data_IF_254102881924
#
_entry.id   IF_254102881924
#
_cell.length_a   1.000
_cell.length_b   1.000
_cell.length_c   1.000
_cell.angle_alpha   90.00
_cell.angle_beta   90.00
_cell.angle_gamma   90.00
#
_symmetry.space_group_name_H-M   'P 1'
#
loop_
_entity.id
_entity.type
_entity.pdbx_description
1 polymer ?
#
# COMPACT_ATOMS: atom_id res chain seq x y z
N UNK A 1 -20.52 -13.34 25.86
CA UNK A 1 -21.29 -12.92 24.74
C UNK A 1 -20.41 -12.96 24.03
N UNK A 2 -20.97 -14.04 22.51
CA UNK A 2 -20.43 -14.28 21.59
C UNK A 2 -20.53 -13.60 20.18
N UNK A 3 -19.75 -12.96 19.85
CA UNK A 3 -19.70 -11.49 18.99
C UNK A 3 -19.95 -12.52 17.21
N UNK A 4 -21.59 -12.51 16.57
CA UNK A 4 -21.74 -13.06 15.76
C UNK A 4 -21.31 -12.06 14.04
N UNK A 5 -20.32 -12.77 13.76
CA UNK A 5 -20.01 -11.97 12.50
C UNK A 5 -20.75 -12.97 11.57
N UNK A 6 -21.94 -12.26 11.10
CA UNK A 6 -22.46 -12.47 9.82
C UNK A 6 -22.19 -11.91 8.78
N UNK A 7 -21.77 -12.96 7.64
CA UNK A 7 -21.17 -12.44 6.09
C UNK A 7 -22.51 -11.82 5.75
N UNK A 8 -22.31 -10.82 5.05
CA UNK A 8 -23.29 -10.33 4.31
C UNK A 8 -23.56 -10.87 3.17
N UNK A 9 -24.12 -11.14 2.26
CA UNK A 9 -25.04 -12.12 1.28
C UNK A 9 -24.40 -11.17 -0.16
N UNK A 10 -23.39 -12.10 -0.63
CA UNK A 10 -23.04 -11.37 -2.28
C UNK A 10 -23.97 -11.97 -3.09
N UNK A 11 -24.33 -10.87 -3.60
CA UNK A 11 -25.14 -10.87 -4.34
C UNK A 11 -24.32 -11.56 -6.47
N UNK A 12 -24.33 -12.54 -6.87
CA UNK A 12 -23.78 -13.32 -8.37
C UNK A 12 -23.22 -12.82 -8.83
N UNK A 13 -21.79 -12.53 -8.34
CA UNK A 13 -20.21 -12.48 -9.47
C UNK A 13 -19.55 -13.87 -8.78
N UNK A 14 -19.08 -14.63 -9.47
CA UNK A 14 -18.06 -15.84 -9.67
C UNK A 14 -17.11 -16.03 -8.14
N UNK A 15 -17.93 -16.62 -7.35
CA UNK A 15 -17.27 -16.85 -5.50
C UNK A 15 -15.65 -16.84 -5.88
N UNK A 16 -14.67 -16.23 -5.58
CA UNK A 16 -13.57 -16.64 -5.44
C UNK A 16 -13.26 -18.06 -4.06
N UNK A 17 -13.08 -18.64 -4.22
CA UNK A 17 -12.88 -20.03 -3.26
C UNK A 17 -11.60 -19.93 -2.08
N UNK A 18 -12.36 -19.47 -0.83
CA UNK A 18 -11.97 -19.21 -0.08
C UNK A 18 -10.79 -20.77 0.64
N UNK A 19 -9.84 -20.35 0.38
CA UNK A 19 -8.94 -21.43 1.07
C UNK A 19 -8.08 -21.15 2.18
N UNK A 20 -8.12 -21.82 3.06
CA UNK A 20 -7.70 -22.14 4.33
C UNK A 20 -5.93 -21.54 4.65
N UNK A 21 -5.57 -20.79 4.84
CA UNK A 21 -3.46 -20.75 4.81
C UNK A 21 -3.34 -21.25 6.36
N UNK A 22 -2.12 -21.98 6.35
CA UNK A 22 -1.74 -22.66 7.12
C UNK A 22 -0.39 -21.87 7.54
N UNK A 23 -0.31 -21.16 8.50
CA UNK A 23 0.36 -20.84 8.92
C UNK A 23 0.64 -18.52 9.23
N UNK A 24 0.00 -18.27 10.59
CA UNK A 24 -0.46 -17.38 10.71
C UNK A 24 0.08 -15.67 10.21
N UNK A 25 -0.64 -14.91 9.29
CA UNK A 25 -0.05 -14.00 8.38
C UNK A 25 -0.39 -12.98 9.97
N UNK A 26 -1.31 -12.85 10.37
CA UNK A 26 -2.13 -11.68 11.29
C UNK A 26 -0.58 -11.82 12.46
N UNK A 27 -0.12 -12.33 12.48
CA UNK A 27 0.64 -12.61 14.00
C UNK A 27 2.30 -11.83 13.65
N UNK A 28 2.12 -11.14 12.25
CA UNK A 28 3.42 -10.57 11.54
C UNK A 28 3.15 -9.36 11.33
N UNK A 29 1.63 -8.48 11.78
CA UNK A 29 1.48 -7.36 11.36
C UNK A 29 1.02 -6.56 12.87
N UNK A 30 1.69 -5.46 12.71
CA UNK A 30 1.86 -4.72 14.15
C UNK A 30 0.49 -4.28 14.12
N UNK A 31 -0.67 -4.15 13.50
CA UNK A 31 -1.75 -4.30 14.22
C UNK A 31 -2.37 -5.21 15.28
N UNK A 32 -0.96 -6.54 15.33
CA UNK A 32 -1.92 -7.62 16.65
C UNK A 32 -0.79 -7.50 17.23
N UNK A 33 0.75 -6.42 17.18
CA UNK A 33 1.42 -6.40 17.84
C UNK A 33 1.33 -6.23 19.65
N UNK A 34 1.75 -7.32 20.17
CA UNK A 34 1.07 -7.65 21.60
C UNK A 34 -0.10 -7.94 22.06
N UNK A 35 -0.89 -8.63 21.45
CA UNK A 35 -2.29 -9.62 21.63
C UNK A 35 -1.58 -10.61 21.72
N UNK A 36 -1.96 -11.76 23.09
CA UNK A 36 -1.79 -13.07 22.71
C UNK A 36 -1.97 -14.01 21.63
N UNK A 37 -0.90 -14.98 21.81
CA UNK A 37 -0.57 -15.58 20.42
C UNK A 37 -1.47 -16.41 20.12
N UNK A 38 -2.52 -16.69 21.89
CA UNK A 38 -3.60 -17.64 21.51
C UNK A 38 -4.82 -16.51 20.74
N UNK A 39 -4.75 -15.23 21.20
CA UNK A 39 -6.08 -14.60 20.87
C UNK A 39 -5.88 -14.13 18.74
N UNK A 40 -4.65 -14.18 18.79
CA UNK A 40 -4.44 -13.70 17.21
C UNK A 40 -4.35 -15.12 16.09
N UNK A 41 -4.11 -16.75 17.04
CA UNK A 41 -4.78 -17.45 16.34
C UNK A 41 -5.85 -17.69 15.93
N UNK A 42 -6.79 -17.32 16.94
CA UNK A 42 -8.34 -17.03 16.82
C UNK A 42 -8.97 -16.50 15.54
N UNK A 43 -8.06 -15.15 15.64
CA UNK A 43 -8.30 -14.16 14.72
C UNK A 43 -8.31 -14.73 13.95
N UNK A 44 -7.10 -15.38 13.07
CA UNK A 44 -6.41 -15.94 12.03
C UNK A 44 -7.73 -16.33 11.30
N UNK A 45 -8.33 -17.70 12.14
CA UNK A 45 -9.35 -18.80 11.91
C UNK A 45 -10.60 -17.86 11.90
N UNK A 46 -10.38 -16.70 12.22
CA UNK A 46 -12.73 -16.55 12.47
C UNK A 46 -12.31 -15.42 11.19
N UNK A 47 -10.99 -14.30 10.65
CA UNK A 47 -11.42 -13.40 9.84
C UNK A 47 -11.63 -14.02 8.44
N UNK A 48 -12.62 -13.50 8.21
CA UNK A 48 -12.63 -14.01 6.50
C UNK A 48 -11.22 -13.29 5.34
N UNK A 49 -11.07 -14.15 4.21
CA UNK A 49 -10.12 -14.16 3.23
C UNK A 49 -10.99 -14.08 2.34
N UNK A 50 -10.46 -13.07 1.34
CA UNK A 50 -10.53 -13.44 0.06
C UNK A 50 -9.58 -13.18 -1.00
N UNK A 51 -9.72 -13.94 -1.82
CA UNK A 51 -8.19 -13.99 -2.53
C UNK A 51 -9.06 -13.18 -4.09
N UNK A 52 -7.44 -12.71 -4.46
CA UNK A 52 -7.96 -12.04 -5.96
C UNK A 52 -6.64 -12.15 -6.72
N UNK A 53 -6.82 -12.96 -8.28
CA UNK A 53 -5.20 -13.40 -8.85
C UNK A 53 -5.11 -11.51 -9.23
N UNK A 54 -3.94 -11.73 -9.53
CA UNK A 54 -3.54 -10.34 -10.43
C UNK A 54 -4.12 -9.97 -11.29
N UNK A 55 -3.93 -8.93 -11.24
CA UNK A 55 -5.36 -7.65 -12.11
C UNK A 55 -6.32 -7.98 -12.17
N UNK A 56 -6.80 -8.54 -11.18
CA UNK A 56 -8.62 -8.39 -10.87
C UNK A 56 -8.63 -7.01 -9.93
N UNK A 57 -10.18 -6.58 -10.33
CA UNK A 57 -10.68 -5.55 -9.62
C UNK A 57 -11.48 -5.64 -8.59
N UNK A 58 -10.95 -4.92 -7.34
CA UNK A 58 -12.24 -5.29 -5.99
C UNK A 58 -13.37 -4.71 -6.45
N UNK A 59 -14.14 -5.35 -5.90
CA UNK A 59 -16.18 -4.79 -6.60
C UNK A 59 -16.33 -4.15 -5.65
N UNK A 60 -16.86 -2.93 -6.27
CA UNK A 60 -17.63 -1.60 -5.66
C UNK A 60 -18.57 -2.17 -4.13
N UNK A 61 -19.23 -2.85 -3.97
CA UNK A 61 -19.79 -3.49 -2.93
C UNK A 61 -18.84 -3.04 -1.63
N UNK A 62 -17.78 -3.75 -1.84
CA UNK A 62 -16.68 -4.18 -0.79
C UNK A 62 -15.60 -2.41 -0.71
N UNK A 63 -16.14 -1.82 -1.80
CA UNK A 63 -14.87 0.02 -1.56
C UNK A 63 -16.51 1.18 -0.53
N UNK A 64 -17.67 0.68 -0.37
CA UNK A 64 -18.62 0.93 -0.19
C UNK A 64 -17.99 1.45 1.52
N UNK A 65 -18.44 2.65 1.97
CA UNK A 65 -18.02 3.53 3.21
C UNK A 65 -17.99 2.52 4.63
N UNK A 66 -17.89 1.29 4.61
CA UNK A 66 -18.57 0.69 5.74
C UNK A 66 -17.51 -0.71 6.12
N UNK A 67 -16.18 -0.73 5.27
CA UNK A 67 -15.29 -1.67 5.32
C UNK A 67 -13.66 -1.30 5.88
N UNK A 68 -13.28 -2.31 5.95
CA UNK A 68 -11.80 -2.31 6.42
C UNK A 68 -11.42 -3.45 5.69
N UNK A 69 -9.99 -3.08 5.35
CA UNK A 69 -9.45 -4.34 4.30
C UNK A 69 -7.97 -4.29 5.08
N UNK A 70 -7.84 -5.30 5.06
CA UNK A 70 -6.07 -6.20 5.88
C UNK A 70 -5.51 -6.93 5.17
N UNK A 71 -4.86 -6.49 4.08
CA UNK A 71 -3.59 -7.69 3.32
C UNK A 71 -3.30 -8.44 3.82
N UNK A 72 -3.14 -10.00 3.77
CA UNK A 72 -2.87 -10.60 4.32
C UNK A 72 -1.30 -10.83 3.49
N UNK A 73 -1.65 -11.17 2.15
CA UNK A 73 -0.48 -11.52 1.08
C UNK A 73 -1.09 -10.56 -0.19
N UNK A 74 0.14 -10.77 -0.51
CA UNK A 74 0.25 -9.99 -2.17
C UNK A 74 0.49 -8.40 -2.09
N UNK A 75 -0.24 -7.77 -3.76
CA UNK A 75 -0.30 -6.56 -3.20
C UNK A 75 -1.64 -5.68 -3.89
N UNK A 76 -2.16 -4.53 -3.52
CA UNK A 76 -3.28 -3.99 -4.27
C UNK A 76 -2.86 -2.60 -4.15
N UNK A 77 -3.46 -2.20 -5.06
CA UNK A 77 -3.80 -0.98 -6.02
C UNK A 77 -4.99 0.00 -5.37
N UNK A 78 -5.00 1.01 -5.10
CA UNK A 78 -6.09 2.20 -4.83
C UNK A 78 -5.92 3.29 -5.69
N UNK A 79 -6.91 3.34 -6.22
CA UNK A 79 -7.53 4.83 -7.20
C UNK A 79 -8.46 5.66 -6.94
N UNK A 80 -7.91 6.64 -6.94
CA UNK A 80 -8.98 7.84 -6.45
C UNK A 80 -9.24 8.52 -7.49
N UNK A 81 -10.07 9.28 -7.76
CA UNK A 81 -11.38 9.87 -8.59
C UNK A 81 -10.49 11.46 -8.99
N UNK A 82 -9.63 11.96 -9.71
CA UNK A 82 -8.95 13.00 -9.55
C UNK A 82 -10.03 14.11 -10.18
N UNK A 83 -10.18 15.42 -10.41
CA UNK A 83 -11.06 16.09 -10.56
C UNK A 83 -11.29 16.30 -11.82
N UNK A 84 -10.40 16.16 -13.00
CA UNK A 84 -10.77 15.79 -14.48
C UNK A 84 -11.26 14.61 -14.94
N UNK A 85 -12.16 13.65 -13.96
CA UNK A 85 -12.32 12.37 -14.07
C UNK A 85 -11.40 11.39 -14.92
N UNK A 86 -10.48 11.37 -14.70
CA UNK A 86 -9.48 10.27 -14.43
C UNK A 86 -8.84 9.79 -13.09
N UNK A 87 -8.94 8.59 -13.14
CA UNK A 87 -8.15 7.46 -11.95
C UNK A 87 -6.56 7.61 -11.69
N UNK A 88 -6.37 7.96 -10.24
CA UNK A 88 -5.25 8.12 -9.68
C UNK A 88 -4.73 7.44 -8.42
N UNK A 89 -4.19 6.57 -8.70
CA UNK A 89 -3.19 5.39 -7.94
C UNK A 89 -2.62 6.31 -6.89
N UNK A 90 -3.48 6.31 -5.54
CA UNK A 90 -2.57 7.09 -4.58
C UNK A 90 -1.98 5.93 -3.49
N UNK A 91 -1.94 5.40 -3.51
CA UNK A 91 -1.45 3.89 -2.75
C UNK A 91 -1.56 2.50 -3.07
N UNK A 92 -0.26 2.07 -2.76
CA UNK A 92 0.10 0.76 -3.20
C UNK A 92 -0.04 0.27 -1.66
N UNK A 93 -0.58 -0.77 -1.41
CA UNK A 93 -1.03 -1.65 0.13
C UNK A 93 -0.63 -3.14 -0.23
N UNK A 94 0.69 -3.49 0.82
CA UNK A 94 1.05 -4.50 1.11
C UNK A 94 0.70 -5.42 2.04
N UNK A 95 1.48 -6.96 2.44
CA UNK A 95 0.96 -7.72 3.46
C UNK A 95 1.33 -6.98 4.53
N UNK A 96 -0.02 -6.83 5.51
CA UNK A 96 -0.25 -6.04 6.96
C UNK A 96 -0.70 -4.53 6.49
N UNK A 97 -0.57 -3.81 5.58
CA UNK A 97 -1.30 -2.82 5.26
C UNK A 97 -2.87 -2.41 5.57
N UNK A 98 -3.03 -1.64 6.22
CA UNK A 98 -4.75 -1.76 6.72
C UNK A 98 -5.09 -0.62 5.71
N UNK A 99 -6.01 -0.39 5.06
CA UNK A 99 -7.06 0.43 4.26
C UNK A 99 -8.53 0.12 4.55
N UNK A 100 -9.14 1.44 4.47
CA UNK A 100 -10.39 1.77 5.57
C UNK A 100 -11.59 2.62 4.32
N UNK A 101 -12.43 2.34 3.96
CA UNK A 101 -13.30 3.00 3.39
C UNK A 101 -14.11 3.93 4.37
N UNK A 102 -14.23 3.20 5.81
CA UNK A 102 -15.37 4.15 6.81
C UNK A 102 -14.58 5.81 6.60
N UNK A 103 -16.37 6.48 6.59
CA UNK A 103 -16.37 7.69 6.70
C UNK A 103 -15.57 8.81 5.16
N UNK A 104 -15.94 7.14 4.08
CA UNK A 104 -15.19 8.37 2.75
C UNK A 104 -16.35 7.77 1.45
N UNK A 105 -16.46 8.64 0.39
CA UNK A 105 -16.81 8.14 -0.57
C UNK A 105 -16.57 6.71 -1.10
N UNK A 106 -15.49 6.38 -0.54
CA UNK A 106 -14.77 4.94 -1.51
C UNK A 106 -14.23 5.78 -2.31
N UNK A 107 -12.92 4.90 -2.78
CA UNK A 107 -12.07 5.31 -4.20
C UNK A 107 -13.06 4.95 -5.39
N UNK A 108 -11.92 5.38 -6.18
CA UNK A 108 -12.53 5.23 -7.72
C UNK A 108 -12.64 3.56 -7.82
N UNK A 109 -11.53 3.08 -7.93
CA UNK A 109 -11.16 1.97 -8.46
C UNK A 109 -10.11 1.11 -7.20
N UNK A 110 -10.23 0.01 -7.24
CA UNK A 110 -9.11 -0.96 -6.47
C UNK A 110 -8.68 -2.53 -7.19
N UNK A 111 -7.12 -2.04 -7.13
CA UNK A 111 -7.17 -3.62 -8.05
C UNK A 111 -5.86 -4.04 -7.55
N UNK A 112 -5.66 -5.17 -7.44
CA UNK A 112 -4.97 -6.49 -6.94
C UNK A 112 -3.19 -5.62 -8.12
N UNK A 113 -2.26 -5.91 -7.85
CA UNK A 113 -1.32 -5.84 -8.72
C UNK A 113 -0.67 -6.90 -8.48
N UNK A 114 -0.58 -7.75 -7.67
CA UNK A 114 -0.01 -9.58 -7.14
C UNK A 114 -1.08 -10.21 -6.80
N UNK A 115 -1.23 -11.37 -6.96
CA UNK A 115 -1.99 -12.78 -6.36
C UNK A 115 -2.15 -12.25 -5.03
N UNK A 116 -2.95 -11.48 -3.79
CA UNK A 116 -3.48 -10.73 -3.15
C UNK A 116 -4.53 -11.49 -2.81
N UNK A 117 -4.17 -12.09 -0.84
CA UNK A 117 -5.61 -12.40 0.13
C UNK A 117 -5.37 -11.14 1.08
N UNK A 118 -7.28 -10.80 1.25
CA UNK A 118 -7.77 -9.81 1.84
C UNK A 118 -8.59 -9.77 3.01
N UNK A 119 -8.33 -9.66 4.10
CA UNK A 119 -9.71 -9.67 5.23
C UNK A 119 -10.34 -8.70 4.94
N UNK A 120 -11.58 -8.53 4.62
CA UNK A 120 -12.69 -7.38 4.77
C UNK A 120 -13.50 -7.70 6.01
N UNK A 121 -13.32 -6.60 6.85
CA UNK A 121 -14.03 -6.14 7.81
C UNK A 121 -15.05 -5.05 7.63
N UNK A 122 -16.11 -5.16 8.25
CA UNK A 122 -17.29 -4.20 8.41
C UNK A 122 -16.72 -3.36 9.42
N UNK A 123 -17.65 -2.25 9.91
CA UNK A 123 -17.26 -0.89 10.60
C UNK A 123 -17.27 -1.38 12.10
N UNK A 124 -18.65 -2.04 12.16
CA UNK A 124 -19.17 -2.41 13.23
C UNK A 124 -18.22 -4.12 13.68
N UNK A 125 -17.69 -4.82 13.16
CA UNK A 125 -17.16 -5.76 13.45
C UNK A 125 -15.05 -4.92 13.99
N UNK A 126 -14.66 -4.25 12.97
CA UNK A 126 -13.83 -3.43 13.91
C UNK A 126 -13.75 -2.71 15.43
N UNK A 127 -15.12 -2.27 15.55
CA UNK A 127 -15.45 -1.98 16.44
C UNK A 127 -15.37 -2.56 17.66
N UNK A 128 -16.25 -4.04 17.26
CA UNK A 128 -16.55 -5.19 18.57
C UNK A 128 -14.96 -5.14 18.96
N UNK A 129 -13.77 -5.69 17.76
CA UNK A 129 -12.50 -5.95 18.32
C UNK A 129 -11.63 -4.88 18.79
N UNK A 130 -11.93 -4.05 19.14
CA UNK A 130 -11.18 -2.90 19.44
C UNK A 130 -11.71 -2.79 21.11
N UNK A 131 -13.28 -2.73 20.97
CA UNK A 131 -13.90 -3.08 23.01
C UNK A 131 -13.24 -4.26 23.13
N UNK A 132 -13.33 -5.23 22.62
CA UNK A 132 -12.71 -6.39 23.09
C UNK A 132 -10.90 -6.37 23.42
N UNK A 133 -10.24 -5.99 22.70
CA UNK A 133 -8.70 -5.71 22.41
C UNK A 133 -8.57 -4.59 22.26
N UNK A 134 -8.23 -3.28 23.37
CA UNK A 134 -7.62 -2.28 23.61
C UNK A 134 -6.93 -1.74 22.60
N UNK A 135 -5.70 -2.81 23.17
CA UNK A 135 -4.49 -2.38 22.03
C UNK A 135 -3.86 -2.36 20.43
N UNK A 136 -5.28 -3.21 19.92
CA UNK A 136 -5.64 -3.28 18.48
C UNK A 136 -5.44 -1.69 18.20
N UNK A 137 -6.46 -0.99 18.70
CA UNK A 137 -7.04 0.55 18.69
C UNK A 137 -5.74 1.36 18.72
N UNK A 138 -4.93 1.26 19.69
CA UNK A 138 -3.86 1.35 19.39
C UNK A 138 -2.56 1.30 18.66
N UNK A 139 -2.54 0.29 18.25
CA UNK A 139 -1.83 -0.25 17.11
C UNK A 139 -2.37 0.29 15.52
N UNK A 140 -3.66 0.83 15.67
CA UNK A 140 -4.64 1.16 14.50
C UNK A 140 -4.20 2.67 14.61
N UNK A 141 -4.18 3.29 15.56
CA UNK A 141 -3.68 4.23 15.64
C UNK A 141 -2.29 5.11 15.17
N UNK A 142 -1.17 4.39 15.36
CA UNK A 142 0.10 4.32 15.39
C UNK A 142 0.37 3.81 13.57
N UNK A 143 -0.52 3.25 13.20
CA UNK A 143 0.01 3.11 11.41
C UNK A 143 -1.20 4.48 10.75
N UNK A 144 -2.51 4.57 11.40
CA UNK A 144 -2.61 6.20 10.76
C UNK A 144 -1.79 7.24 10.71
N UNK A 145 -1.29 7.48 12.07
CA UNK A 145 -0.27 8.46 12.65
C UNK A 145 0.84 8.47 11.25
N UNK A 146 1.52 7.35 11.15
CA UNK A 146 2.43 6.97 9.97
C UNK A 146 2.32 7.38 8.39
N UNK A 147 1.27 6.78 8.18
CA UNK A 147 0.55 6.76 6.66
C UNK A 147 -0.06 8.75 6.78
N UNK A 148 -0.36 9.57 8.30
CA UNK A 148 -0.56 10.77 8.08
C UNK A 148 1.02 11.59 7.37
N UNK A 149 1.90 11.10 8.23
CA UNK A 149 3.44 11.62 7.95
C UNK A 149 3.89 11.33 6.17
N UNK A 150 3.26 10.01 5.91
CA UNK A 150 3.97 9.65 4.88
C UNK A 150 3.13 10.61 3.81
N UNK A 151 1.73 11.14 3.47
CA UNK A 151 1.09 12.02 3.24
C UNK A 151 1.62 13.37 3.20
N UNK A 152 2.51 13.68 4.49
CA UNK A 152 2.87 15.31 4.71
C UNK A 152 4.03 15.40 3.54
N UNK A 153 4.61 14.12 3.72
CA UNK A 153 5.84 14.31 2.99
C UNK A 153 5.61 14.44 1.75
N UNK A 154 4.62 13.41 1.46
CA UNK A 154 4.11 13.94 -0.37
C UNK A 154 3.51 14.86 -0.66
N UNK A 155 3.00 15.55 0.17
CA UNK A 155 2.74 17.23 -0.25
C UNK A 155 4.00 17.85 -0.07
N UNK A 156 4.75 17.58 0.67
CA UNK A 156 5.52 18.65 0.79
C UNK A 156 6.93 18.55 -0.64
N UNK A 157 6.66 17.16 -1.35
CA UNK A 157 7.69 16.88 -2.70
C UNK A 157 6.53 17.54 -3.44
N UNK A 158 5.62 17.65 -3.60
CA UNK A 158 4.50 17.62 -4.73
C UNK A 158 4.75 19.62 -4.92
N UNK A 159 4.89 20.41 -3.87
CA UNK A 159 4.29 21.43 -3.47
C UNK A 159 5.88 22.28 -4.38
N UNK A 160 7.06 21.62 -4.59
CA UNK A 160 8.50 22.41 -4.57
C UNK A 160 8.88 21.48 -6.04
N UNK A 161 9.17 20.62 -6.38
CA UNK A 161 9.74 20.03 -7.10
C UNK A 161 9.05 19.82 -8.96
N UNK A 162 10.09 19.57 -9.58
CA UNK A 162 9.87 19.46 -11.38
C UNK A 162 9.51 17.75 -11.30
N UNK A 163 8.89 17.58 -12.50
CA UNK A 163 8.26 15.50 -12.23
C UNK A 163 9.66 14.58 -12.56
N UNK A 164 10.86 14.96 -12.42
CA UNK A 164 12.06 14.39 -12.65
C UNK A 164 12.16 14.15 -11.15
N UNK A 165 12.24 15.14 -10.07
CA UNK A 165 12.75 15.43 -8.58
C UNK A 165 11.82 14.67 -7.78
N UNK A 166 10.52 14.66 -8.08
CA UNK A 166 9.26 13.77 -7.69
C UNK A 166 9.73 12.20 -7.73
N UNK A 167 9.73 12.13 -9.16
CA UNK A 167 10.04 10.37 -9.55
C UNK A 167 11.00 10.07 -8.72
N UNK A 168 12.44 10.75 -8.47
CA UNK A 168 13.51 10.38 -7.94
C UNK A 168 13.38 10.16 -6.74
N UNK A 169 12.51 10.76 -5.75
CA UNK A 169 11.75 10.69 -4.30
C UNK A 169 11.23 9.61 -4.05
N UNK A 170 10.15 9.18 -4.71
CA UNK A 170 9.62 8.17 -5.09
C UNK A 170 10.02 6.94 -5.00
N UNK A 171 11.34 6.91 -6.08
CA UNK A 171 12.14 6.03 -6.25
C UNK A 171 12.54 5.29 -4.94
N UNK A 172 13.31 6.72 -4.36
CA UNK A 172 14.09 6.33 -2.86
C UNK A 172 13.33 5.36 -1.83
N UNK A 173 11.87 6.36 -1.61
CA UNK A 173 10.89 5.59 -1.16
C UNK A 173 10.13 4.22 -1.14
N UNK A 174 9.90 4.20 -2.43
CA UNK A 174 9.90 2.70 -2.83
C UNK A 174 10.93 1.85 -2.93
N UNK A 175 11.91 2.30 -3.08
CA UNK A 175 13.59 1.05 -2.46
C UNK A 175 14.05 1.01 -1.54
N UNK A 176 13.57 1.99 -0.39
CA UNK A 176 13.52 1.22 0.92
C UNK A 176 12.49 0.33 1.62
N UNK A 177 10.89 0.42 1.13
CA UNK A 177 9.93 -0.43 1.77
C UNK A 177 10.27 -1.59 0.84
N UNK A 178 10.26 -1.58 -0.57
CA UNK A 178 9.87 -2.51 -1.51
C UNK A 178 11.33 -3.26 -2.42
N UNK A 179 12.71 -2.71 -1.85
CA UNK A 179 14.01 -3.19 -2.70
C UNK A 179 13.86 -4.13 -2.18
N UNK A 180 15.21 -4.87 -3.15
CA UNK A 180 16.01 -6.19 -2.69
C UNK A 180 17.19 -5.65 -2.90
N UNK A 181 18.36 -5.84 -1.99
CA UNK A 181 19.50 -5.49 -2.40
C UNK A 181 20.29 -6.60 -3.03
N UNK A 182 20.99 -6.19 -4.01
CA UNK A 182 21.88 -6.54 -5.48
C UNK A 182 23.13 -6.22 -5.57
N UNK A 183 24.23 -6.86 -5.68
CA UNK A 183 25.12 -6.58 -5.93
C UNK A 183 25.53 -5.07 -6.77
N UNK A 184 24.85 -4.67 -7.73
CA UNK A 184 24.95 -3.50 -8.59
C UNK A 184 23.72 -1.92 -8.23
N UNK A 185 23.08 -2.31 -6.99
CA UNK A 185 22.44 -1.64 -6.54
C UNK A 185 20.61 -1.65 -5.76
N UNK A 186 19.62 -1.27 -5.40
CA UNK A 186 18.59 -2.06 -4.88
C UNK A 186 17.57 -1.65 -6.02
N UNK A 187 17.41 -3.52 -6.20
CA UNK A 187 16.34 -3.43 -7.46
C UNK A 187 14.85 -3.32 -6.78
N UNK A 188 13.59 -2.98 -7.35
CA UNK A 188 12.80 -2.44 -6.69
C UNK A 188 11.65 -3.98 -7.84
N UNK A 189 11.03 -4.20 -6.41
CA UNK A 189 10.17 -5.47 -6.77
C UNK A 189 8.81 -4.75 -7.10
N UNK A 190 8.38 -4.03 -7.91
CA UNK A 190 7.66 -3.51 -8.65
C UNK A 190 7.47 -3.08 -9.88
N UNK A 191 6.59 -4.03 -10.86
CA UNK A 191 7.02 -3.50 -11.93
C UNK A 191 5.66 -2.96 -12.63
N UNK A 192 5.78 -1.08 -12.04
CA UNK A 192 5.02 -0.15 -12.45
C UNK A 192 4.92 0.15 -13.83
N UNK A 193 3.83 0.30 -14.63
CA UNK A 193 3.47 1.11 -16.04
C UNK A 193 3.96 2.49 -15.67
N UNK A 194 4.56 3.06 -16.54
CA UNK A 194 4.22 4.66 -16.93
C UNK A 194 3.18 4.97 -16.26
N UNK A 195 1.95 4.62 -16.70
CA UNK A 195 0.82 5.28 -16.53
C UNK A 195 0.72 5.41 -14.97
N UNK A 196 1.26 4.06 -14.14
CA UNK A 196 0.77 3.77 -12.88
C UNK A 196 1.80 4.72 -11.93
N UNK A 197 3.01 5.05 -12.71
CA UNK A 197 4.38 6.03 -12.42
C UNK A 197 3.66 7.23 -12.12
N UNK A 198 3.11 8.12 -13.33
CA UNK A 198 2.67 9.29 -13.97
C UNK A 198 1.37 9.62 -12.82
N UNK A 199 0.58 8.25 -12.19
CA UNK A 199 -0.56 8.76 -11.47
C UNK A 199 0.31 8.54 -10.19
N UNK A 200 1.60 7.98 -9.78
CA UNK A 200 2.16 8.08 -8.65
C UNK A 200 2.85 9.42 -7.76
N UNK A 201 3.20 10.21 -9.07
CA UNK A 201 3.82 11.49 -9.06
C UNK A 201 3.48 12.64 -9.30
N UNK A 202 1.50 12.06 -9.65
CA UNK A 202 1.15 13.57 -10.17
C UNK A 202 1.81 14.22 -11.61
N UNK A 203 1.41 13.39 -12.32
CA UNK A 203 2.25 13.78 -13.91
C UNK A 203 1.29 13.20 -15.22
N UNK A 204 1.86 13.61 -16.04
CA UNK A 204 1.11 12.74 -17.32
C UNK A 204 2.28 11.41 -17.75
N UNK A 205 2.00 10.70 -18.79
CA UNK A 205 2.43 9.17 -18.82
C UNK A 205 3.91 10.02 -19.68
N UNK A 206 3.61 10.95 -20.65
CA UNK A 206 4.32 11.17 -21.41
C UNK A 206 5.83 11.74 -20.14
N UNK A 207 5.43 12.69 -19.36
CA UNK A 207 6.49 13.45 -18.54
C UNK A 207 6.93 12.28 -17.72
N UNK A 208 6.47 11.12 -17.26
CA UNK A 208 7.20 10.05 -17.05
C UNK A 208 8.18 9.73 -17.53
N UNK A 209 7.65 9.74 -18.81
CA UNK A 209 8.56 8.52 -19.52
C UNK A 209 9.81 9.59 -20.11
N UNK A 210 9.58 10.58 -20.15
CA UNK A 210 10.53 11.80 -20.35
C UNK A 210 11.71 11.61 -19.29
N UNK A 211 11.28 12.04 -18.13
CA UNK A 211 11.77 11.37 -16.57
C UNK A 211 12.81 10.50 -16.47
N UNK A 212 12.11 9.88 -16.94
CA UNK A 212 12.81 8.37 -16.51
C UNK A 212 13.82 8.04 -17.83
N UNK A 213 13.89 8.67 -18.85
CA UNK A 213 14.76 8.59 -19.87
C UNK A 213 15.82 9.59 -19.62
N UNK A 214 15.63 10.82 -18.57
CA UNK A 214 16.59 11.73 -17.93
C UNK A 214 17.51 11.10 -16.90
N UNK A 215 16.79 10.11 -15.87
CA UNK A 215 17.05 9.57 -14.85
C UNK A 215 17.97 8.76 -15.04
N UNK A 216 17.76 7.45 -16.58
CA UNK A 216 18.76 7.21 -17.24
C UNK A 216 19.79 7.25 -17.80
N UNK A 217 19.51 8.63 -18.60
CA UNK A 217 21.05 8.82 -18.72
C UNK A 217 22.20 9.58 -17.80
N UNK A 218 21.46 10.12 -16.53
CA UNK A 218 22.27 10.64 -15.37
C UNK A 218 23.05 9.08 -14.77
N UNK A 219 22.21 8.15 -15.00
CA UNK A 219 22.91 6.84 -13.80
C UNK A 219 21.88 6.62 -12.44
N UNK A 220 20.98 7.59 -12.78
CA UNK A 220 20.43 7.31 -11.54
C UNK A 220 19.35 5.90 -11.20
N UNK A 221 19.18 5.75 -12.69
CA UNK A 221 18.19 4.40 -12.57
C UNK A 221 19.07 3.47 -13.75
N UNK A 222 18.68 2.44 -13.25
CA UNK A 222 19.30 1.34 -14.50
C UNK A 222 17.68 0.85 -14.57
N UNK A 223 17.09 0.61 -16.25
CA UNK A 223 15.55 0.20 -16.32
C UNK A 223 15.83 -0.97 -17.83
N UNK A 224 14.97 -2.31 -17.51
CA UNK A 224 15.65 -3.68 -18.09
C UNK A 224 13.73 -3.87 -17.83
N UNK A 225 13.24 -3.60 -19.07
CA UNK A 225 12.05 -3.72 -19.71
C UNK A 225 11.44 -3.06 -18.20
N UNK A 226 10.43 -3.66 -17.11
CA UNK A 226 9.97 -2.96 -16.14
C UNK A 226 10.25 -3.03 -14.82
N UNK A 227 12.15 -3.78 -15.02
CA UNK A 227 12.81 -3.69 -13.69
C UNK A 227 13.52 -2.98 -13.33
N UNK A 228 13.01 -2.18 -12.10
CA UNK A 228 14.02 -0.52 -12.33
C UNK A 228 14.76 -0.92 -10.90
N UNK A 229 16.43 -0.59 -11.04
CA UNK A 229 17.63 -1.13 -9.85
C UNK A 229 18.27 0.85 -9.83
N UNK A 230 18.25 1.08 -8.66
CA UNK A 230 18.77 1.95 -8.16
C UNK A 230 20.18 1.89 -7.78
N UNK A 231 21.07 2.52 -9.09
CA UNK A 231 22.83 1.85 -7.86
C UNK A 231 22.67 2.45 -6.63
N UNK A 232 23.69 1.56 -6.28
CA UNK A 232 24.67 1.73 -4.77
C UNK A 232 24.91 3.61 -4.41
N UNK A 233 25.71 3.79 -5.68
CA UNK A 233 25.93 5.38 -5.15
C UNK A 233 24.75 6.36 -4.71
N UNK A 234 24.08 6.23 -6.11
CA UNK A 234 22.87 7.17 -5.86
C UNK A 234 21.89 6.80 -4.43
N UNK A 235 22.11 5.67 -4.12
CA UNK A 235 20.90 5.27 -2.96
C UNK A 235 22.11 5.85 -1.71
N UNK A 236 23.28 5.75 -1.58
CA UNK A 236 23.89 6.74 -0.46
C UNK A 236 23.64 8.15 -0.64
N UNK A 237 23.78 9.03 -1.72
CA UNK A 237 23.86 10.18 -1.98
C UNK A 237 22.27 10.78 -1.82
N UNK A 238 21.61 9.96 -1.35
CA UNK A 238 19.81 10.57 -0.87
C UNK A 238 19.83 9.99 -0.07
N UNK A 239 20.62 9.20 0.94
CA UNK A 239 20.73 9.38 2.58
C UNK A 239 21.38 10.35 2.95
N UNK A 240 22.76 11.21 2.45
CA UNK A 240 23.23 11.76 2.75
C UNK A 240 22.78 13.14 2.97
N UNK A 241 22.19 13.35 1.47
CA UNK A 241 21.49 14.58 1.32
C UNK A 241 20.15 14.90 2.38
N UNK A 242 19.13 13.70 2.53
CA UNK A 242 18.29 13.56 3.71
C UNK A 242 18.56 13.81 5.61
N UNK A 243 20.12 13.41 5.89
CA UNK A 243 20.12 13.28 7.02
C UNK A 243 21.36 15.01 6.76
N UNK A 244 21.33 15.77 6.14
CA UNK A 244 22.13 16.87 6.07
C UNK A 244 20.99 17.85 6.40
N UNK A 245 19.83 17.58 5.63
CA UNK A 245 18.84 18.27 5.65
C UNK A 245 18.31 18.18 7.24
N UNK A 246 18.02 17.04 7.48
CA UNK A 246 17.19 16.67 9.34
C UNK A 246 18.30 17.66 10.03
N UNK A 247 19.55 17.49 9.66
CA UNK A 247 20.44 18.29 10.89
C UNK A 247 20.50 19.76 10.58
N UNK A 248 19.83 20.85 9.31
CA UNK A 248 19.96 21.90 8.88
C UNK A 248 18.64 22.21 9.28
N UNK A 249 17.56 21.48 9.89
CA UNK A 249 15.96 21.60 10.27
C UNK A 249 16.11 21.59 12.45
N UNK A 250 16.87 21.18 12.59
CA UNK A 250 17.58 20.94 14.36
C UNK A 250 17.98 21.86 14.53
#
# INVERSE_FOLDING_TARGET
MAIALRPTPLSSARTPRARRLSGGSLARMDLFAGLPDADVALLENRLPVIRWPRGADIPEPLTRPEHIFLVREGKIAVFERAAQGHEVMTSILDEGAIWSTLGSDGPASVGALDDAAVSVLSGRAIEGLIARYPRLGRNLAAQLSERVSGLRETVALISEMRVEDRLRARLHQLATRFGVAMPDGVQLRLELTHAQWASLVGASREAVTTAFSKLRTQGAVEIDGRQITLPWDVVHEYQDLVEAQAAAAA
#
